data_IF_615106062018
#
_entry.id   IF_615106062018
#
_cell.length_a   1.000
_cell.length_b   1.000
_cell.length_c   1.000
_cell.angle_alpha   90.00
_cell.angle_beta   90.00
_cell.angle_gamma   90.00
#
_symmetry.space_group_name_H-M   'P 1'
#
loop_
_entity.id
_entity.type
_entity.pdbx_description
1 polymer ?
#
# COMPACT_ATOMS: atom_id res chain seq x y z
N UNK A 1 43.86 -1.26 25.52
CA UNK A 1 42.10 -1.56 26.31
C UNK A 1 41.53 -2.03 25.70
N UNK A 2 41.60 -3.22 25.01
CA UNK A 2 40.40 -4.56 24.10
C UNK A 2 39.55 -4.07 24.62
N UNK A 3 38.49 -3.85 24.19
CA UNK A 3 36.96 -3.55 24.66
C UNK A 3 36.71 -4.83 23.90
N UNK A 4 36.66 -5.98 24.55
CA UNK A 4 35.95 -7.32 25.12
C UNK A 4 34.56 -6.86 24.52
N UNK A 5 34.57 -7.67 23.24
CA UNK A 5 32.72 -7.59 22.65
C UNK A 5 32.27 -8.83 23.24
N UNK A 6 31.71 -8.54 23.85
CA UNK A 6 30.16 -8.84 24.88
C UNK A 6 29.39 -10.55 23.50
N UNK A 7 29.50 -11.74 23.83
CA UNK A 7 29.30 -13.04 23.00
C UNK A 7 27.63 -12.10 22.68
N UNK A 8 27.10 -12.23 21.73
CA UNK A 8 25.70 -12.40 20.97
C UNK A 8 25.53 -13.94 20.95
N UNK A 9 24.21 -14.04 22.28
CA UNK A 9 23.72 -15.33 22.93
C UNK A 9 23.27 -15.82 21.35
N UNK A 10 23.59 -17.45 21.45
CA UNK A 10 23.67 -17.95 20.59
C UNK A 10 22.18 -18.06 20.19
N UNK A 11 22.47 -18.19 18.68
CA UNK A 11 20.99 -18.19 17.86
C UNK A 11 20.47 -19.09 17.71
N UNK A 12 19.06 -19.20 18.37
CA UNK A 12 18.03 -20.79 19.04
C UNK A 12 17.86 -20.46 17.49
N UNK A 13 18.24 -21.47 16.41
CA UNK A 13 18.06 -21.69 15.60
C UNK A 13 16.24 -22.43 15.73
N UNK A 14 15.36 -21.89 15.76
CA UNK A 14 14.22 -22.03 15.69
C UNK A 14 13.88 -22.37 14.24
N UNK A 15 13.92 -23.92 14.33
CA UNK A 15 12.76 -24.72 13.34
C UNK A 15 11.61 -24.19 13.49
N UNK A 16 11.43 -22.82 12.85
CA UNK A 16 10.01 -22.57 12.37
C UNK A 16 9.34 -23.24 11.04
N UNK A 17 8.49 -23.69 11.62
CA UNK A 17 7.41 -24.53 10.31
C UNK A 17 7.06 -23.48 9.99
N UNK A 18 6.26 -24.05 8.74
CA UNK A 18 5.32 -23.33 7.74
C UNK A 18 4.08 -23.09 8.13
N UNK A 19 3.67 -23.97 9.16
CA UNK A 19 2.30 -23.77 10.12
C UNK A 19 2.99 -21.94 11.26
N UNK A 20 4.00 -22.50 12.13
CA UNK A 20 4.59 -21.22 12.77
C UNK A 20 4.27 -19.99 12.28
N UNK A 21 4.73 -19.87 10.54
CA UNK A 21 4.27 -18.45 10.35
C UNK A 21 2.99 -18.05 10.03
N UNK A 22 2.39 -19.19 9.53
CA UNK A 22 0.92 -18.76 9.36
C UNK A 22 0.35 -17.70 10.37
N UNK A 23 0.65 -18.88 11.76
CA UNK A 23 -0.12 -18.34 12.80
C UNK A 23 1.07 -17.50 13.51
N UNK A 24 1.47 -16.29 12.94
CA UNK A 24 2.41 -15.52 13.65
C UNK A 24 1.14 -14.50 13.96
N UNK A 25 1.26 -13.50 15.24
CA UNK A 25 0.58 -12.64 15.82
C UNK A 25 0.07 -11.61 14.62
N UNK A 26 1.09 -10.87 13.90
CA UNK A 26 1.16 -10.22 12.72
C UNK A 26 0.12 -11.17 11.51
N UNK A 27 0.25 -12.14 11.24
CA UNK A 27 -0.62 -12.80 10.25
C UNK A 27 -2.32 -13.11 10.69
N UNK A 28 -2.15 -13.14 11.91
CA UNK A 28 -3.32 -13.28 12.88
C UNK A 28 -4.10 -11.81 12.66
N UNK A 29 -3.84 -10.93 12.86
CA UNK A 29 -4.11 -9.53 12.84
C UNK A 29 -4.59 -9.18 11.64
N UNK A 30 -3.36 -9.74 10.17
CA UNK A 30 -3.85 -9.69 8.53
C UNK A 30 -4.99 -10.60 8.69
N UNK A 31 -5.32 -11.68 8.86
CA UNK A 31 -6.79 -12.06 8.95
C UNK A 31 -7.97 -11.36 9.44
N UNK A 32 -7.97 -10.81 10.88
CA UNK A 32 -8.90 -10.03 10.93
C UNK A 32 -9.14 -9.20 10.49
N UNK A 33 -8.05 -8.22 9.49
CA UNK A 33 -8.38 -6.95 9.24
C UNK A 33 -9.27 -7.85 7.75
N UNK A 34 -9.01 -8.97 6.87
CA UNK A 34 -9.62 -9.50 5.55
C UNK A 34 -10.97 -9.98 6.10
N UNK A 35 -11.12 -10.20 7.37
CA UNK A 35 -12.72 -10.34 7.98
C UNK A 35 -13.52 -9.25 8.05
N UNK A 36 -12.77 -8.37 8.59
CA UNK A 36 -13.46 -6.78 8.99
C UNK A 36 -13.39 -5.78 7.84
N UNK A 37 -12.60 -5.99 6.72
CA UNK A 37 -12.82 -5.52 5.49
C UNK A 37 -14.04 -6.22 4.49
N UNK A 38 -14.28 -7.61 4.43
CA UNK A 38 -15.41 -8.10 4.13
C UNK A 38 -16.84 -7.85 4.94
N UNK A 39 -16.74 -7.85 5.93
CA UNK A 39 -17.75 -6.95 7.06
C UNK A 39 -18.20 -5.86 6.37
N UNK A 40 -17.18 -5.26 6.52
CA UNK A 40 -17.29 -3.56 5.85
C UNK A 40 -18.01 -3.21 4.20
N UNK A 41 -17.72 -4.39 3.61
CA UNK A 41 -18.00 -4.69 1.81
C UNK A 41 -19.59 -4.61 2.14
N UNK A 42 -19.42 -5.37 3.04
CA UNK A 42 -21.43 -6.41 3.21
C UNK A 42 -21.89 -4.81 3.72
N UNK A 43 -21.64 -4.61 4.45
CA UNK A 43 -22.79 -3.29 5.09
C UNK A 43 -22.91 -1.92 4.13
N UNK A 44 -21.41 -1.95 3.09
CA UNK A 44 -21.21 -1.30 2.33
C UNK A 44 -22.58 -0.37 1.52
N UNK A 45 -23.76 -1.12 0.88
CA UNK A 45 -24.52 -0.37 0.55
C UNK A 45 -26.04 -0.18 0.66
N UNK A 46 -26.03 -0.30 2.12
CA UNK A 46 -27.23 -0.57 3.14
C UNK A 46 -26.95 0.69 4.23
N UNK A 47 -25.69 0.26 5.03
CA UNK A 47 -25.63 1.37 6.41
C UNK A 47 -24.12 1.43 6.37
N UNK A 48 -24.16 2.44 6.01
CA UNK A 48 -23.02 4.00 6.05
C UNK A 48 -22.01 3.66 7.03
N UNK A 49 -22.72 3.81 8.47
CA UNK A 49 -22.28 3.92 9.85
C UNK A 49 -21.32 3.05 10.09
N UNK A 50 -22.37 1.55 10.07
CA UNK A 50 -21.02 0.66 10.30
C UNK A 50 -20.21 0.18 9.04
N UNK A 51 -20.31 0.32 8.49
CA UNK A 51 -19.53 0.13 6.83
C UNK A 51 -18.12 1.28 7.12
N UNK A 52 -18.25 1.90 7.54
CA UNK A 52 -17.50 3.44 7.93
C UNK A 52 -16.84 2.87 9.46
N UNK A 53 -17.44 2.39 10.52
CA UNK A 53 -16.82 2.06 11.55
C UNK A 53 -15.83 0.43 11.01
N UNK A 54 -16.17 -0.36 10.80
CA UNK A 54 -15.52 -1.94 9.98
C UNK A 54 -14.34 -1.55 9.18
N UNK A 55 -14.35 -0.49 8.35
CA UNK A 55 -13.47 0.13 7.60
C UNK A 55 -12.50 0.60 8.26
N UNK A 56 -12.57 1.70 9.15
CA UNK A 56 -11.76 2.19 9.97
C UNK A 56 -11.24 1.91 10.85
N UNK A 57 -11.70 0.30 11.71
CA UNK A 57 -10.99 -0.39 12.39
C UNK A 57 -9.77 -1.05 11.93
N UNK A 58 -10.52 -1.99 10.57
CA UNK A 58 -9.27 -2.99 10.05
C UNK A 58 -8.60 -1.74 9.10
N UNK A 59 -8.38 -0.65 8.92
CA UNK A 59 -7.14 0.45 8.51
C UNK A 59 -6.25 0.51 9.44
N UNK A 60 -7.23 1.40 11.07
CA UNK A 60 -6.01 0.76 12.08
C UNK A 60 -5.41 0.03 12.47
N UNK A 61 -5.72 -1.48 12.04
CA UNK A 61 -5.20 -2.77 12.74
C UNK A 61 -4.32 -2.90 11.60
N UNK A 62 -3.85 -2.67 10.60
CA UNK A 62 -2.80 -2.26 9.44
C UNK A 62 -1.93 -1.89 10.46
N UNK A 63 -1.55 -0.49 11.03
CA UNK A 63 -0.61 -0.24 11.76
C UNK A 63 0.07 -0.88 12.94
N UNK A 64 -1.04 -1.74 13.57
CA UNK A 64 -1.16 -2.71 14.60
C UNK A 64 -0.29 -4.03 14.58
N UNK A 65 -0.40 -4.86 12.84
CA UNK A 65 0.24 -6.02 12.60
C UNK A 65 1.50 -5.45 12.19
N UNK A 66 2.15 -4.09 11.80
CA UNK A 66 3.37 -4.08 11.27
C UNK A 66 4.26 -3.94 12.45
N UNK A 67 3.77 -2.96 13.57
CA UNK A 67 3.94 -3.06 15.21
C UNK A 67 4.36 -4.44 15.99
N UNK A 68 3.62 -4.98 15.50
CA UNK A 68 3.66 -6.49 15.63
C UNK A 68 4.52 -7.24 15.18
N UNK A 69 4.41 -7.04 14.24
CA UNK A 69 5.98 -7.75 13.54
C UNK A 69 7.30 -7.54 14.17
N UNK A 70 7.58 -6.12 14.04
CA UNK A 70 8.89 -5.70 14.22
C UNK A 70 9.18 -6.19 16.12
N UNK A 71 8.22 -6.28 16.31
CA UNK A 71 8.12 -6.08 18.45
C UNK A 71 8.43 -7.51 18.45
N UNK A 72 7.85 -8.43 17.95
CA UNK A 72 7.70 -9.95 17.69
C UNK A 72 8.87 -10.60 17.19
N UNK A 73 9.89 -9.79 16.17
CA UNK A 73 10.67 -10.32 15.28
C UNK A 73 9.90 -11.26 14.23
N UNK A 74 8.86 -11.11 13.72
CA UNK A 74 8.03 -12.20 12.97
C UNK A 74 7.61 -11.66 11.31
N UNK A 75 8.35 -10.82 11.23
CA UNK A 75 8.33 -10.21 9.74
C UNK A 75 8.85 -10.87 8.63
N UNK A 76 7.55 -11.32 7.90
CA UNK A 76 7.64 -12.51 6.74
C UNK A 76 7.18 -11.53 5.42
N UNK A 77 7.58 -12.80 4.43
CA UNK A 77 7.73 -12.06 2.94
C UNK A 77 5.53 -12.41 3.08
N UNK A 78 5.79 -13.46 3.32
CA UNK A 78 3.76 -13.87 3.09
C UNK A 78 3.11 -12.65 4.04
N UNK A 79 3.62 -12.75 5.51
CA UNK A 79 2.58 -11.36 6.07
C UNK A 79 2.56 -9.79 4.88
N UNK A 80 4.27 -9.45 4.27
CA UNK A 80 3.90 -8.24 3.71
C UNK A 80 3.34 -8.08 2.71
N UNK A 81 3.13 -9.54 1.72
CA UNK A 81 2.35 -9.37 0.75
C UNK A 81 0.79 -9.32 0.93
N UNK A 82 0.17 -10.20 2.19
CA UNK A 82 -0.99 -10.44 2.69
C UNK A 82 -1.66 -9.12 3.00
N UNK A 83 -1.07 -8.27 3.98
CA UNK A 83 -1.07 -6.79 4.14
C UNK A 83 -1.33 -5.94 2.84
N UNK A 84 -0.18 -5.99 2.12
CA UNK A 84 -0.50 -5.14 0.63
C UNK A 84 -2.18 -5.77 0.19
N UNK A 85 -2.11 -7.10 -0.19
CA UNK A 85 -2.93 -7.49 -1.14
C UNK A 85 -4.54 -7.14 -0.30
N UNK A 86 -4.32 -7.48 1.35
CA UNK A 86 -5.89 -6.92 1.92
C UNK A 86 -5.99 -5.12 2.09
N UNK A 87 -5.17 -4.65 1.84
CA UNK A 87 -5.24 -3.12 1.55
C UNK A 87 -5.79 -2.35 0.52
N UNK A 88 -4.78 -3.34 -1.16
CA UNK A 88 -5.50 -2.99 -2.36
C UNK A 88 -6.63 -3.45 -2.71
N UNK A 89 -7.07 -4.35 -2.00
CA UNK A 89 -8.19 -5.00 -2.64
C UNK A 89 -9.73 -4.41 -1.80
N UNK A 90 -9.34 -4.06 -0.34
CA UNK A 90 -10.36 -3.17 0.26
C UNK A 90 -10.65 -1.67 -0.51
N UNK A 91 -9.09 -0.84 -0.29
CA UNK A 91 -9.76 0.57 -1.34
C UNK A 91 -10.53 0.40 -2.21
N UNK A 92 -10.17 -1.32 -3.75
CA UNK A 92 -10.41 -1.08 -5.08
C UNK A 92 -12.06 -1.30 -5.12
N UNK A 93 -12.36 -1.82 -3.89
CA UNK A 93 -13.96 -2.46 -3.68
C UNK A 93 -14.63 -1.18 -3.07
N UNK A 94 -14.05 -0.20 -2.21
CA UNK A 94 -14.69 1.10 -1.90
C UNK A 94 -14.58 2.39 -3.02
N UNK A 95 -13.47 1.69 -4.22
CA UNK A 95 -13.57 2.60 -5.41
C UNK A 95 -14.61 2.28 -6.54
N UNK A 96 -14.82 0.54 -6.43
CA UNK A 96 -16.14 0.29 -7.47
C UNK A 96 -17.11 0.79 -6.68
N UNK A 97 -18.07 0.56 -5.30
CA UNK A 97 -18.94 0.73 -5.09
C UNK A 97 -18.97 2.63 -5.37
N UNK A 98 -18.28 3.62 -5.01
CA UNK A 98 -17.91 4.98 -5.68
C UNK A 98 -18.20 5.19 -7.40
N UNK A 99 -17.70 4.40 -8.03
CA UNK A 99 -18.02 4.44 -9.52
C UNK A 99 -18.89 4.11 -10.06
N UNK A 100 -20.29 3.41 -8.86
CA UNK A 100 -21.20 3.07 -9.23
C UNK A 100 -22.44 4.09 -9.00
N UNK A 101 -21.87 4.68 -7.77
CA UNK A 101 -22.75 5.80 -6.68
C UNK A 101 -22.42 7.24 -7.60
N UNK A 102 -21.23 7.63 -8.38
CA UNK A 102 -20.69 8.51 -8.90
C UNK A 102 -20.37 8.61 -10.92
N UNK A 103 -21.43 8.27 -11.50
CA UNK A 103 -20.92 7.35 -12.66
C UNK A 103 -20.52 8.52 -13.66
N UNK A 104 -20.95 9.83 -13.56
CA UNK A 104 -19.92 11.10 -14.56
C UNK A 104 -18.64 10.81 -14.17
N UNK A 105 -18.24 10.18 -13.17
CA UNK A 105 -16.58 9.93 -12.82
C UNK A 105 -16.05 8.43 -13.11
N UNK A 106 -16.80 7.55 -13.30
CA UNK A 106 -16.81 6.12 -13.82
C UNK A 106 -15.46 6.10 -14.45
N UNK A 107 -14.81 6.57 -15.25
CA UNK A 107 -13.67 6.77 -16.09
C UNK A 107 -12.20 7.15 -14.74
N UNK A 108 -12.53 8.01 -13.78
CA UNK A 108 -11.62 8.34 -12.90
C UNK A 108 -11.26 7.31 -11.74
N UNK A 109 -12.68 6.96 -11.43
CA UNK A 109 -12.72 5.79 -10.20
C UNK A 109 -11.62 4.17 -10.91
N UNK A 110 -12.02 3.98 -12.18
CA UNK A 110 -11.82 2.48 -13.24
C UNK A 110 -10.13 2.93 -13.33
N UNK A 111 -9.62 4.12 -13.40
CA UNK A 111 -8.53 4.56 -13.77
C UNK A 111 -7.20 4.54 -12.60
N UNK A 112 -8.20 5.33 -11.41
CA UNK A 112 -7.60 4.79 -10.03
C UNK A 112 -7.11 3.46 -9.40
N UNK A 113 -8.34 2.47 -9.52
CA UNK A 113 -8.03 1.19 -9.71
C UNK A 113 -7.12 0.77 -10.01
N UNK A 114 -6.67 1.17 -11.40
CA UNK A 114 -5.96 0.51 -12.38
C UNK A 114 -4.76 0.85 -12.05
N UNK A 115 -4.41 2.04 -11.78
CA UNK A 115 -3.18 2.56 -11.53
C UNK A 115 -2.78 2.72 -10.05
N UNK A 116 -3.51 2.31 -9.19
CA UNK A 116 -3.01 1.80 -7.76
C UNK A 116 -2.38 0.50 -8.12
N UNK A 117 -3.04 -0.75 -8.64
CA UNK A 117 -2.89 -1.87 -8.45
C UNK A 117 -1.90 -2.07 -9.19
N UNK A 118 -1.91 -1.71 -10.47
CA UNK A 118 -0.46 -1.61 -11.41
C UNK A 118 0.56 -0.96 -10.70
N UNK A 119 0.91 -0.20 -9.97
CA UNK A 119 1.69 0.30 -9.52
C UNK A 119 1.96 -0.39 -8.17
N UNK A 120 1.61 -0.68 -7.27
CA UNK A 120 1.70 -1.84 -6.45
C UNK A 120 1.98 -3.01 -6.64
N UNK A 121 1.42 -3.72 -7.86
CA UNK A 121 2.14 -4.96 -8.41
C UNK A 121 3.63 -4.91 -8.86
N UNK A 122 3.61 -3.76 -9.65
CA UNK A 122 5.28 -3.74 -10.34
C UNK A 122 5.92 -2.88 -8.96
N UNK A 123 6.08 -2.70 -8.23
CA UNK A 123 6.80 -2.23 -7.11
C UNK A 123 6.96 -3.64 -6.01
N UNK A 124 6.07 -4.57 -6.12
CA UNK A 124 6.37 -4.87 -5.16
C UNK A 124 6.83 -6.53 -5.98
N UNK A 125 6.69 -6.88 -7.42
CA UNK A 125 7.03 -7.72 -8.03
C UNK A 125 9.07 -7.18 -8.12
N UNK A 126 9.15 -6.10 -8.51
CA UNK A 126 10.22 -5.25 -8.91
C UNK A 126 10.99 -5.90 -7.24
N UNK A 127 10.83 -5.73 -5.54
CA UNK A 127 11.34 -5.40 -4.72
C UNK A 127 11.62 -6.83 -4.20
N UNK A 128 10.84 -8.06 -4.81
CA UNK A 128 10.97 -9.31 -4.24
C UNK A 128 11.74 -9.92 -5.29
N UNK A 129 11.37 -9.73 -6.27
CA UNK A 129 13.17 -10.12 -7.71
C UNK A 129 14.77 -9.54 -6.87
N UNK A 130 14.30 -7.70 -6.80
CA UNK A 130 15.69 -7.37 -6.62
C UNK A 130 16.34 -7.87 -4.96
N UNK A 131 15.38 -7.84 -3.93
CA UNK A 131 15.24 -8.03 -2.50
C UNK A 131 16.54 -9.57 -2.53
N UNK A 132 16.77 -10.12 -3.79
CA UNK A 132 17.70 -11.95 -3.65
C UNK A 132 19.19 -11.36 -3.11
N UNK A 133 20.02 -10.33 -3.17
CA UNK A 133 21.08 -9.57 -2.87
C UNK A 133 21.65 -8.79 -2.57
N UNK A 134 21.62 -8.35 -0.83
CA UNK A 134 21.81 -7.87 -0.23
C UNK A 134 22.84 -6.86 -0.18
N UNK A 135 24.03 -7.12 -1.01
CA UNK A 135 25.18 -6.46 -1.63
C UNK A 135 25.18 -5.31 -2.86
N UNK A 136 23.94 -5.31 -3.39
CA UNK A 136 24.02 -3.94 -4.48
C UNK A 136 22.97 -2.43 -3.77
N UNK A 137 23.45 -1.71 -3.35
CA UNK A 137 22.70 -0.69 -2.67
C UNK A 137 21.86 -0.32 -3.70
N UNK A 138 20.46 -0.49 -3.46
CA UNK A 138 19.37 0.16 -4.50
C UNK A 138 20.46 1.56 -4.95
N UNK A 139 19.91 1.75 -6.13
CA UNK A 139 20.72 3.04 -7.02
C UNK A 139 20.15 4.00 -6.22
N UNK A 140 21.34 4.93 -6.14
CA UNK A 140 21.39 6.56 -5.63
C UNK A 140 20.59 7.28 -6.43
N UNK A 141 20.12 6.85 -7.43
CA UNK A 141 19.07 7.42 -8.35
C UNK A 141 17.38 7.29 -8.34
N UNK A 142 17.39 6.81 -7.15
CA UNK A 142 15.81 7.60 -6.44
C UNK A 142 15.29 8.51 -6.63
N UNK A 143 13.75 9.09 -7.44
CA UNK A 143 13.54 10.11 -7.21
C UNK A 143 13.33 10.82 -5.87
N UNK A 144 13.61 12.32 -5.04
CA UNK A 144 13.71 12.85 -4.38
C UNK A 144 12.25 12.43 -3.53
N UNK A 145 11.13 12.48 -4.38
CA UNK A 145 9.72 12.90 -3.82
C UNK A 145 9.63 11.26 -3.06
N UNK A 146 10.45 10.20 -3.55
CA UNK A 146 9.89 8.87 -3.33
C UNK A 146 10.88 8.71 -2.08
N UNK A 147 12.03 9.49 -1.97
CA UNK A 147 12.56 9.04 -0.45
C UNK A 147 12.18 9.15 0.33
N UNK A 148 11.30 11.08 0.21
CA UNK A 148 10.60 11.61 1.31
C UNK A 148 9.54 11.01 1.75
N UNK A 149 8.64 10.39 0.96
CA UNK A 149 7.53 9.59 0.42
C UNK A 149 7.63 7.97 1.79
N UNK A 150 8.83 6.98 1.51
CA UNK A 150 9.24 5.80 1.72
C UNK A 150 10.37 5.92 2.99
N UNK A 151 11.03 7.53 3.49
CA UNK A 151 11.81 7.56 4.05
C UNK A 151 11.38 7.95 5.48
N UNK A 152 10.10 8.57 5.21
CA UNK A 152 9.80 9.01 6.91
C UNK A 152 8.29 8.29 6.75
N UNK A 153 7.99 7.08 8.23
CA UNK A 153 6.90 6.24 8.11
C UNK A 153 5.52 7.31 8.97
N UNK A 154 5.90 8.14 9.25
CA UNK A 154 4.55 9.16 9.33
C UNK A 154 4.33 10.28 8.31
N UNK A 155 4.89 10.46 7.52
CA UNK A 155 4.77 10.94 6.29
C UNK A 155 4.16 9.69 5.25
N UNK A 156 4.39 8.53 5.02
CA UNK A 156 4.06 7.32 4.41
C UNK A 156 2.23 7.39 4.85
N UNK A 157 2.52 7.03 6.36
CA UNK A 157 1.00 7.00 6.60
C UNK A 157 -0.02 7.83 6.97
N UNK A 158 1.09 9.31 7.35
CA UNK A 158 -0.32 10.68 6.88
C UNK A 158 -0.66 10.18 5.05
N UNK A 159 -0.08 10.02 4.19
CA UNK A 159 -1.09 10.05 2.85
C UNK A 159 -1.57 9.14 2.85
N UNK A 160 -1.02 8.02 3.20
CA UNK A 160 -2.00 6.71 3.06
C UNK A 160 -3.55 6.96 3.88
N UNK A 161 -3.65 7.50 5.01
CA UNK A 161 -4.91 7.65 5.94
C UNK A 161 -5.55 8.98 4.93
N UNK A 162 -4.94 10.02 4.91
CA UNK A 162 -5.58 10.71 4.07
C UNK A 162 -6.14 10.51 2.56
N UNK A 163 -5.50 9.56 1.61
CA UNK A 163 -5.92 8.90 0.44
C UNK A 163 -6.99 8.20 1.21
N UNK A 164 -7.40 7.27 2.03
CA UNK A 164 -8.46 6.62 2.31
C UNK A 164 -9.70 7.52 3.04
N UNK A 165 -8.83 8.40 3.74
CA UNK A 165 -10.26 9.39 4.23
C UNK A 165 -10.86 10.21 3.01
N UNK A 166 -10.29 10.36 2.19
CA UNK A 166 -10.77 11.04 0.81
C UNK A 166 -11.95 10.11 0.24
N UNK A 167 -11.58 8.91 -0.07
CA UNK A 167 -12.32 7.90 -0.55
C UNK A 167 -13.79 7.24 0.50
N UNK A 168 -13.61 7.30 1.96
CA UNK A 168 -14.37 7.09 2.88
C UNK A 168 -15.39 8.47 2.94
N UNK A 169 -14.53 9.87 2.74
CA UNK A 169 -15.68 10.97 2.53
C UNK A 169 -16.56 11.21 1.32
N UNK A 170 -16.15 10.87 0.37
CA UNK A 170 -16.62 10.64 -0.98
C UNK A 170 -17.92 9.72 -0.69
N UNK A 171 -17.47 8.58 0.12
CA UNK A 171 -18.53 7.61 0.43
C UNK A 171 -19.64 7.92 1.05
N UNK A 172 -19.33 8.78 2.65
CA UNK A 172 -20.21 9.33 3.29
C UNK A 172 -21.35 10.25 2.36
N UNK A 173 -20.48 10.79 1.12
CA UNK A 173 -21.23 11.70 0.85
C UNK A 173 -22.19 11.23 -0.59
N UNK A 174 -22.12 9.62 -0.63
CA UNK A 174 -23.09 9.37 -1.76
C UNK A 174 -24.51 8.97 -1.08
N UNK A 175 -24.27 8.83 0.57
CA UNK A 175 -25.52 9.21 0.94
C UNK A 175 -26.35 10.27 1.35
N UNK A 176 -27.83 10.22 1.31
CA UNK A 176 -28.71 11.37 1.63
C UNK A 176 -28.52 11.50 3.17
N UNK A 177 -28.27 12.81 3.49
CA UNK A 177 -28.27 13.17 4.72
C UNK A 177 -29.15 13.33 5.33
N UNK A 178 -29.03 12.45 6.17
CA UNK A 178 -30.58 12.05 7.44
C UNK A 178 -29.51 13.35 8.94
N UNK A 179 -29.99 15.07 8.37
CA UNK A 179 -29.63 15.65 8.85
C UNK A 179 -29.35 15.37 10.55
N UNK A 180 -28.43 16.34 11.25
CA UNK A 180 -27.51 16.67 11.03
C UNK A 180 -25.95 16.54 11.72
N UNK A 181 -24.58 17.09 11.73
CA UNK A 181 -24.47 18.82 12.06
C UNK A 181 -24.28 19.88 10.77
N UNK A 182 -24.98 20.07 9.85
CA UNK A 182 -24.84 21.19 9.26
C UNK A 182 -24.14 22.11 10.02
N UNK A 183 -22.93 22.38 9.74
CA UNK A 183 -21.98 23.48 10.15
C UNK A 183 -22.63 24.67 9.08
N UNK A 184 -23.39 24.92 8.52
CA UNK A 184 -23.37 25.86 7.72
C UNK A 184 -23.64 26.08 5.82
N UNK A 185 -23.63 26.69 5.45
CA UNK A 185 -23.64 26.54 3.84
C UNK A 185 -22.11 27.74 3.48
N UNK A 186 -21.58 27.00 1.92
CA UNK A 186 -20.51 27.87 2.04
C UNK A 186 -20.79 27.59 0.25
N UNK A 187 -21.00 29.07 -0.37
CA UNK A 187 -21.11 28.88 -1.75
C UNK A 187 -22.23 28.34 -2.31
N UNK A 188 -23.68 28.35 -1.38
CA UNK A 188 -24.49 27.87 -1.89
C UNK A 188 -24.84 26.16 -1.69
N UNK A 189 -23.35 25.19 -1.29
CA UNK A 189 -23.63 23.86 -0.67
C UNK A 189 -23.52 23.76 0.87
N UNK A 190 -24.71 23.14 1.06
CA UNK A 190 -24.52 22.46 2.56
C UNK A 190 -23.56 21.95 3.09
N UNK A 191 -22.82 22.97 3.96
CA UNK A 191 -21.21 22.17 4.86
C UNK A 191 -21.56 21.04 5.74
N UNK A 192 -21.14 19.93 5.14
CA UNK A 192 -21.25 18.80 6.36
C UNK A 192 -20.14 18.44 6.72
N UNK A 193 -19.89 17.48 7.72
CA UNK A 193 -18.38 16.95 7.90
C UNK A 193 -17.97 16.20 6.98
N UNK A 194 -18.51 15.33 6.17
CA UNK A 194 -17.64 14.62 5.13
C UNK A 194 -17.41 15.83 3.89
N UNK A 195 -17.82 16.62 3.37
CA UNK A 195 -17.45 18.21 2.82
C UNK A 195 -16.15 18.20 2.94
N UNK A 196 -16.18 18.88 4.50
CA UNK A 196 -14.77 19.09 5.01
C UNK A 196 -14.01 18.40 4.94
N UNK A 197 -14.25 17.18 5.22
CA UNK A 197 -13.26 15.88 5.14
C UNK A 197 -12.42 15.79 3.79
N UNK A 198 -13.21 15.89 3.04
CA UNK A 198 -12.62 15.55 1.02
C UNK A 198 -12.01 16.59 1.12
N UNK A 199 -12.95 17.99 1.72
CA UNK A 199 -11.74 18.89 1.25
C UNK A 199 -10.33 19.17 1.72
N UNK A 200 -10.14 19.17 2.66
CA UNK A 200 -9.42 18.63 3.63
C UNK A 200 -8.03 17.86 2.85
N UNK A 201 -8.67 16.28 2.78
CA UNK A 201 -8.05 15.34 2.51
C UNK A 201 -7.52 15.36 0.77
N UNK A 202 -8.55 15.78 -0.04
CA UNK A 202 -8.08 15.87 -1.49
C UNK A 202 -6.45 16.42 -1.98
N UNK A 203 -6.07 17.65 -1.81
CA UNK A 203 -4.82 17.37 -1.91
C UNK A 203 -3.86 16.43 -2.12
N UNK A 204 -3.73 15.86 -0.62
CA UNK A 204 -3.00 14.57 -0.17
C UNK A 204 -3.17 13.88 -1.38
N UNK A 205 -4.85 13.51 -1.50
CA UNK A 205 -5.05 12.24 -2.24
C UNK A 205 -4.33 12.05 -3.68
N UNK A 206 -4.60 13.77 -4.23
CA UNK A 206 -3.69 13.93 -5.56
C UNK A 206 -2.83 13.93 -5.83
N UNK A 207 -1.74 14.11 -4.74
CA UNK A 207 -0.14 13.77 -4.53
C UNK A 207 -0.07 12.47 -4.55
N UNK A 208 -0.76 11.60 -3.65
CA UNK A 208 -0.90 9.86 -3.82
C UNK A 208 -0.96 9.49 -5.24
N UNK A 209 -1.66 10.05 -5.66
CA UNK A 209 -1.64 9.52 -7.08
C UNK A 209 -0.77 9.90 -8.35
N UNK A 210 -0.10 11.12 -8.19
CA UNK A 210 0.96 11.35 -8.44
C UNK A 210 1.94 10.53 -8.24
N UNK A 211 2.29 10.35 -6.68
CA UNK A 211 3.31 9.35 -6.29
C UNK A 211 2.99 7.95 -6.98
N UNK A 212 1.88 7.49 -6.79
CA UNK A 212 2.01 5.80 -7.51
C UNK A 212 2.13 5.52 -8.95
N UNK A 213 2.03 6.80 -9.90
CA UNK A 213 2.63 6.91 -10.95
C UNK A 213 4.40 7.24 -11.12
N UNK A 214 4.93 8.11 -9.93
CA UNK A 214 6.09 7.45 -9.66
C UNK A 214 6.72 6.52 -9.46
N UNK A 215 6.26 5.83 -8.49
CA UNK A 215 6.57 4.54 -7.98
C UNK A 215 6.22 3.78 -9.04
N UNK A 216 5.65 3.11 -9.74
CA UNK A 216 5.25 2.32 -11.28
C UNK A 216 6.66 2.48 -11.85
N UNK A 217 6.83 4.08 -12.50
CA UNK A 217 8.24 4.17 -13.21
C UNK A 217 9.34 3.78 -12.73
N UNK A 218 9.52 3.96 -11.34
CA UNK A 218 10.61 3.40 -10.37
C UNK A 218 11.07 2.15 -10.56
N UNK A 219 10.34 1.57 -10.67
CA UNK A 219 9.71 0.20 -10.39
C UNK A 219 10.25 -0.40 -11.44
N UNK A 220 9.36 0.25 -12.54
CA UNK A 220 9.56 -0.77 -14.12
C UNK A 220 11.51 -0.44 -14.53
N UNK A 221 11.84 0.59 -13.97
CA UNK A 221 13.48 0.75 -14.70
C UNK A 221 14.15 0.08 -13.02
N UNK A 222 13.83 -0.09 -12.06
CA UNK A 222 14.50 -1.34 -11.31
C UNK A 222 14.71 -2.97 -12.01
N UNK A 223 13.01 -3.22 -12.47
CA UNK A 223 13.16 -4.60 -13.35
C UNK A 223 14.14 -4.91 -14.54
N UNK A 224 14.23 -3.32 -15.35
CA UNK A 224 14.92 -3.28 -16.91
C UNK A 224 16.26 -3.56 -16.22
N UNK A 225 16.97 -2.47 -14.75
CA UNK A 225 18.24 -2.75 -14.43
C UNK A 225 18.07 -4.25 -14.09
N UNK A 226 17.96 -5.10 -13.47
CA UNK A 226 18.01 -6.42 -13.18
C UNK A 226 18.18 -7.15 -14.70
N UNK A 227 17.30 -7.04 -15.55
CA UNK A 227 17.57 -7.72 -16.96
C UNK A 227 18.63 -7.28 -17.52
N UNK A 228 19.09 -6.13 -17.51
CA UNK A 228 20.39 -5.88 -18.08
C UNK A 228 21.56 -6.56 -17.20
N UNK A 229 21.66 -6.86 -16.00
CA UNK A 229 22.15 -7.65 -14.86
C UNK A 229 22.04 -9.16 -16.11
N UNK A 230 21.08 -9.87 -15.66
CA UNK A 230 21.13 -10.91 -16.20
C UNK A 230 21.33 -11.21 -17.24
N UNK A 231 21.55 -10.35 -18.20
CA UNK A 231 21.98 -10.32 -20.04
C UNK A 231 23.18 -10.11 -20.21
N UNK A 232 23.62 -9.46 -19.01
CA UNK A 232 25.31 -9.14 -19.28
C UNK A 232 26.02 -10.60 -18.51
N UNK A 233 25.19 -11.10 -17.54
CA UNK A 233 25.69 -12.78 -17.09
C UNK A 233 25.56 -13.37 -17.81
N UNK A 234 24.51 -13.29 -18.57
CA UNK A 234 24.54 -14.55 -19.48
C UNK A 234 24.88 -14.64 -21.20
N UNK A 235 26.17 -13.45 -21.29
CA UNK A 235 26.96 -13.05 -22.26
C UNK A 235 26.00 -12.94 -23.67
N UNK A 236 25.27 -12.36 -23.78
CA UNK A 236 24.31 -12.31 -24.94
C UNK A 236 24.65 -11.34 -25.50
N UNK A 237 25.59 -10.84 -25.38
CA UNK A 237 26.01 -9.08 -26.19
C UNK A 237 27.47 -9.92 -26.92
N UNK A 238 27.89 -10.57 -26.25
CA UNK A 238 29.29 -11.57 -26.63
C UNK A 238 29.39 -12.46 -27.72
N UNK A 239 27.97 -13.07 -27.82
CA UNK A 239 27.06 -13.82 -29.02
C UNK A 239 27.20 -13.31 -30.77
N UNK A 240 26.48 -12.59 -30.07
CA UNK A 240 25.86 -11.26 -31.84
C UNK A 240 27.34 -10.90 -32.68
N UNK A 241 28.54 -10.81 -31.90
CA UNK A 241 30.00 -10.45 -32.46
C UNK A 241 30.39 -11.41 -32.82
N UNK A 242 30.32 -12.85 -32.67
CA UNK A 242 30.93 -14.19 -33.09
C UNK A 242 30.23 -14.53 -34.19
N UNK A 243 28.58 -14.68 -34.59
CA UNK A 243 28.05 -14.61 -35.53
C UNK A 243 27.72 -13.74 -36.49
N UNK A 244 28.77 -12.67 -36.50
CA UNK A 244 28.81 -11.66 -37.21
C UNK A 244 30.12 -11.78 -38.68
N UNK A 245 31.21 -12.57 -37.60
CA UNK A 245 32.45 -12.29 -37.67
C UNK A 245 33.03 -13.71 -38.28
N UNK A 246 31.87 -14.85 -38.29
CA UNK A 246 31.94 -16.31 -39.24
C UNK A 246 31.26 -16.87 -40.46
#
# INVERSE_FOLDING_TARGET
MSSKQTPLRPNRKVNETAKDVFFFIPNLIGYSRVVLAGASLYYMPFHPKYCTWLYVVSCLLDAFDGMAARRFNQCTKFGAVLDMVTDRCTTSALLCFLSSEYPRFTILFQSLISLDLASHYMHMYSTLTTGGESHKKIPKEGNWVLRQYYGNNYVLFAFCACNELFFVALYLLSFPPRSPPRLGYLMGMPLSYPYVLAALTFPICAAKQIINCVQMANAARALVDVDLQDRKAAGVHANDKMMKDS
#
